data_IF_843470357585
#
_entry.id   IF_843470357585
#
_cell.length_a   1.000
_cell.length_b   1.000
_cell.length_c   1.000
_cell.angle_alpha   90.00
_cell.angle_beta   90.00
_cell.angle_gamma   90.00
#
_symmetry.space_group_name_H-M   'P 1'
#
loop_
_entity.id
_entity.type
_entity.pdbx_description
1 polymer ?
#
# COMPACT_ATOMS: atom_id res chain seq x y z
N UNK A 1 15.11 2.64 3.96
CA UNK A 1 16.03 3.18 2.91
C UNK A 1 16.47 2.64 1.60
N UNK A 2 14.57 2.44 1.44
CA UNK A 2 14.38 1.57 0.04
C UNK A 2 15.36 2.51 -1.40
N UNK A 3 15.07 3.67 -1.52
CA UNK A 3 15.64 4.11 -2.71
C UNK A 3 16.82 4.19 -2.67
N UNK A 4 17.86 4.10 -1.69
CA UNK A 4 19.32 4.01 -1.93
C UNK A 4 19.52 2.02 -1.99
N UNK A 5 18.93 1.15 -1.43
CA UNK A 5 18.74 -0.10 -1.98
C UNK A 5 18.52 -0.35 -3.64
N UNK A 6 17.21 -0.07 -3.68
CA UNK A 6 17.06 0.56 -5.47
C UNK A 6 18.02 1.08 -5.79
N UNK A 7 18.60 2.17 -5.73
CA UNK A 7 19.88 2.54 -6.22
C UNK A 7 21.17 1.76 -6.82
N UNK A 8 21.15 1.12 -5.82
CA UNK A 8 22.22 0.34 -5.28
C UNK A 8 22.59 -1.04 -5.39
N UNK A 9 21.54 -1.66 -5.69
CA UNK A 9 21.55 -3.13 -5.91
C UNK A 9 20.27 -3.75 -6.99
N UNK A 10 20.91 -4.30 -7.57
CA UNK A 10 19.71 -5.18 -8.27
C UNK A 10 18.69 -5.82 -7.74
N UNK A 11 17.08 -4.95 -7.79
CA UNK A 11 16.18 -5.38 -7.39
C UNK A 11 14.95 -5.63 -8.48
N UNK A 12 14.96 -6.67 -8.72
CA UNK A 12 13.42 -6.96 -9.56
C UNK A 12 12.13 -7.29 -9.38
N UNK A 13 11.96 -6.88 -8.70
CA UNK A 13 10.42 -6.39 -8.20
C UNK A 13 10.42 -6.06 -6.42
N UNK A 14 9.29 -5.35 -6.39
CA UNK A 14 8.99 -5.36 -4.79
C UNK A 14 7.48 -5.52 -4.66
N UNK A 15 6.88 -6.78 -3.82
CA UNK A 15 5.61 -7.33 -3.44
C UNK A 15 5.01 -6.91 -2.23
N UNK A 16 4.06 -6.36 -2.12
CA UNK A 16 3.44 -5.87 -0.98
C UNK A 16 2.14 -6.58 -0.49
N UNK A 17 1.56 -7.00 1.00
CA UNK A 17 0.63 -7.45 0.48
C UNK A 17 -0.79 -6.28 0.64
N UNK A 18 -2.37 -6.29 0.81
CA UNK A 18 -3.10 -5.14 1.08
C UNK A 18 -3.79 -5.42 1.86
N UNK A 19 -4.75 -4.48 2.64
CA UNK A 19 -5.79 -4.58 3.62
C UNK A 19 -7.17 -4.28 2.94
N UNK A 20 -6.68 -3.22 2.33
CA UNK A 20 -8.28 -3.37 1.19
C UNK A 20 -7.58 -3.14 -0.44
N UNK A 21 -8.37 -3.09 -1.25
CA UNK A 21 -8.25 -2.77 -2.60
C UNK A 21 -9.47 -2.21 -3.33
N UNK A 22 -9.24 -0.99 -3.88
CA UNK A 22 -10.45 -0.58 -4.14
C UNK A 22 -10.99 -0.88 -5.64
N UNK A 23 -12.35 -0.55 -6.45
CA UNK A 23 -12.62 -1.27 -7.61
C UNK A 23 -11.58 -0.93 -8.56
N UNK A 24 -11.15 0.06 -8.72
CA UNK A 24 -9.89 0.57 -9.61
C UNK A 24 -8.82 0.45 -9.23
N UNK A 25 -8.31 -0.44 -8.07
CA UNK A 25 -6.92 -1.53 -7.68
C UNK A 25 -6.25 -0.37 -7.08
N UNK A 26 -6.80 0.88 -6.83
CA UNK A 26 -6.44 1.52 -5.95
C UNK A 26 -5.97 0.75 -4.40
N UNK A 27 -4.90 1.19 -4.06
CA UNK A 27 -4.83 -0.04 -2.57
C UNK A 27 -4.31 0.70 -1.27
N UNK A 28 -5.00 0.26 -0.59
CA UNK A 28 -4.70 0.72 1.36
C UNK A 28 -3.96 -0.59 1.55
N UNK A 29 -2.89 -0.45 2.14
CA UNK A 29 -1.88 -1.15 2.71
C UNK A 29 -1.01 -0.21 3.93
N UNK A 30 -0.32 -1.36 4.48
CA UNK A 30 0.57 -0.33 6.10
C UNK A 30 1.09 0.95 5.35
N UNK A 31 1.21 1.75 6.09
CA UNK A 31 1.84 3.30 5.63
C UNK A 31 3.30 2.85 5.79
N UNK A 32 3.72 4.02 4.30
CA UNK A 32 4.87 3.50 3.28
C UNK A 32 5.22 2.46 2.04
N UNK A 33 3.76 2.17 1.59
CA UNK A 33 3.16 1.07 0.97
C UNK A 33 3.79 2.35 -0.55
N UNK A 34 2.54 3.40 -0.31
CA UNK A 34 2.58 4.46 -1.36
C UNK A 34 4.03 5.13 -1.66
N UNK A 35 5.18 5.76 -0.23
CA UNK A 35 6.02 5.73 -0.80
C UNK A 35 6.99 4.58 -1.24
N UNK A 36 6.88 3.03 -1.36
CA UNK A 36 7.78 2.20 -2.23
C UNK A 36 7.62 2.02 -3.31
N UNK A 37 6.11 2.58 -3.86
CA UNK A 37 5.61 2.36 -5.38
C UNK A 37 6.27 3.58 -6.40
N UNK A 38 5.91 4.78 -5.08
CA UNK A 38 6.59 6.06 -5.76
C UNK A 38 8.38 5.83 -6.81
N UNK A 39 8.87 5.45 -5.21
CA UNK A 39 10.58 5.10 -5.38
C UNK A 39 10.85 3.76 -6.40
N UNK A 40 9.78 3.00 -6.34
CA UNK A 40 10.26 1.88 -7.20
C UNK A 40 9.69 1.85 -9.19
N UNK A 41 8.20 3.09 -9.18
CA UNK A 41 8.71 3.51 -10.31
C UNK A 41 9.74 4.43 -10.83
N UNK A 42 10.02 5.45 -10.15
CA UNK A 42 11.72 5.93 -10.23
C UNK A 42 12.52 5.52 -11.45
N UNK A 43 12.55 3.97 -9.89
CA UNK A 43 13.54 2.94 -10.58
C UNK A 43 13.50 2.15 -11.46
N UNK A 44 12.07 2.43 -12.08
CA UNK A 44 12.12 1.02 -13.28
C UNK A 44 11.98 -0.28 -12.98
N UNK A 45 11.50 -0.10 -11.44
CA UNK A 45 11.49 -1.58 -11.14
C UNK A 45 9.87 -1.65 -11.10
N UNK A 46 9.36 -3.15 -11.21
CA UNK A 46 7.72 -3.21 -11.26
C UNK A 46 7.74 -3.87 -9.51
N UNK A 47 6.63 -3.13 -9.55
CA UNK A 47 5.69 -3.06 -8.04
C UNK A 47 4.08 -4.26 -7.48
N UNK A 48 4.07 -4.85 -7.44
CA UNK A 48 3.24 -6.18 -7.07
C UNK A 48 2.35 -5.69 -5.62
N UNK A 49 1.03 -5.94 -5.69
CA UNK A 49 0.08 -5.65 -4.63
C UNK A 49 -0.13 -7.34 -4.63
N UNK A 50 -0.20 -8.23 -3.81
CA UNK A 50 -0.43 -9.47 -3.10
C UNK A 50 -1.94 -9.89 -2.40
N UNK A 51 -3.10 -9.95 -2.97
CA UNK A 51 -4.45 -9.39 -2.14
C UNK A 51 -5.25 -10.92 -2.78
N UNK A 52 -5.89 -11.34 -1.76
CA UNK A 52 -7.04 -12.51 -2.03
C UNK A 52 -8.28 -11.39 -2.32
N UNK A 53 -9.03 -12.08 -2.96
CA UNK A 53 -10.24 -11.36 -3.67
C UNK A 53 -10.98 -11.10 -2.48
N UNK A 54 -10.83 -11.66 -1.10
CA UNK A 54 -11.69 -10.90 -0.52
C UNK A 54 -11.06 -9.88 0.22
N UNK A 55 -10.12 -9.30 -0.45
CA UNK A 55 -9.55 -8.23 0.25
C UNK A 55 -9.93 -6.73 -1.12
N UNK A 56 -10.63 -7.24 -1.94
CA UNK A 56 -11.14 -6.20 -3.25
C UNK A 56 -12.36 -6.58 -2.11
N UNK A 57 -12.36 -4.94 -2.48
CA UNK A 57 -13.65 -4.02 -1.95
C UNK A 57 -14.50 -3.20 -3.05
N UNK A 58 -15.33 -3.77 -4.19
CA UNK A 58 -15.88 -3.32 -5.57
C UNK A 58 -17.01 -2.31 -5.03
N UNK A 59 -17.52 -2.04 -3.59
CA UNK A 59 -18.26 -1.28 -3.62
C UNK A 59 -17.49 0.15 -3.40
N UNK A 60 -16.21 0.16 -3.34
CA UNK A 60 -15.09 1.26 -3.35
C UNK A 60 -14.63 1.85 -4.47
N UNK A 61 -15.48 2.72 -5.21
CA UNK A 61 -15.11 3.42 -6.15
C UNK A 61 -13.36 3.60 -6.70
N UNK A 62 -12.38 4.35 -5.81
CA UNK A 62 -11.22 4.40 -5.66
C UNK A 62 -10.70 5.14 -4.50
N UNK A 63 -8.97 4.94 -3.99
CA UNK A 63 -8.85 5.09 -2.94
C UNK A 63 -9.46 6.46 -2.13
N UNK A 64 -9.74 7.15 -2.46
CA UNK A 64 -10.15 8.50 -1.83
C UNK A 64 -11.40 8.49 -1.33
N UNK A 65 -12.10 7.67 -0.77
CA UNK A 65 -13.06 6.93 -0.49
C UNK A 65 -12.63 6.13 0.55
N UNK A 66 -11.37 5.79 0.61
CA UNK A 66 -10.90 4.71 1.83
C UNK A 66 -10.54 5.69 3.19
N UNK A 67 -10.83 5.51 4.33
CA UNK A 67 -10.85 6.34 5.57
C UNK A 67 -9.55 5.93 6.12
N UNK A 68 -8.73 6.45 6.24
CA UNK A 68 -7.59 5.93 6.65
C UNK A 68 -7.37 6.24 7.97
N UNK A 69 -7.40 5.40 9.05
CA UNK A 69 -6.68 4.71 10.30
C UNK A 69 -5.81 6.15 11.20
N UNK A 70 -5.99 6.49 11.86
CA UNK A 70 -5.15 7.38 12.87
C UNK A 70 -5.14 7.08 13.91
N UNK A 71 -3.87 6.69 14.31
CA UNK A 71 -3.64 5.73 15.52
C UNK A 71 -3.16 6.98 16.74
N UNK A 72 -3.42 6.15 17.61
CA UNK A 72 -2.47 7.00 19.09
C UNK A 72 -1.20 7.29 19.26
N UNK A 73 -0.72 8.50 19.11
CA UNK A 73 0.35 9.26 19.08
C UNK A 73 1.24 8.57 19.90
N UNK A 74 0.94 7.92 20.47
CA UNK A 74 1.77 6.68 22.28
C UNK A 74 2.23 5.87 20.99
N UNK A 75 1.60 5.23 19.96
CA UNK A 75 2.32 3.70 19.55
C UNK A 75 3.07 4.17 18.81
N UNK A 76 3.40 5.93 18.28
CA UNK A 76 4.87 6.09 17.25
C UNK A 76 5.83 6.96 18.19
N UNK A 77 5.10 7.60 19.18
CA UNK A 77 6.25 7.95 20.34
C UNK A 77 7.23 7.10 21.45
N UNK A 78 6.58 6.19 21.67
CA UNK A 78 6.84 4.71 22.63
C UNK A 78 7.20 4.24 21.47
N UNK A 79 8.33 3.05 22.66
CA UNK A 79 9.17 1.30 22.55
C UNK A 79 9.34 1.05 23.10
N UNK A 80 8.16 -0.15 23.22
CA UNK A 80 8.28 -0.75 24.97
C UNK A 80 8.48 -0.44 26.12
N UNK A 81 7.21 0.47 26.24
CA UNK A 81 6.95 1.79 27.43
C UNK A 81 7.90 2.81 27.43
N UNK A 82 8.23 2.82 26.92
CA UNK A 82 10.07 3.79 26.92
C UNK A 82 9.28 4.93 25.91
N UNK A 83 9.85 6.14 26.53
CA UNK A 83 9.58 7.05 25.51
C UNK A 83 10.47 7.95 24.39
N UNK A 84 10.67 8.03 23.16
CA UNK A 84 11.89 7.82 22.73
C UNK A 84 11.85 9.35 21.69
N UNK A 85 10.34 9.81 21.71
CA UNK A 85 10.38 10.99 20.82
C UNK A 85 10.50 12.18 21.72
N UNK A 86 10.96 13.78 22.00
CA UNK A 86 11.18 15.00 22.27
C UNK A 86 9.97 14.72 23.33
N UNK A 87 9.60 15.66 24.64
CA UNK A 87 8.23 15.54 25.15
C UNK A 87 7.52 17.14 24.44
N UNK A 88 6.59 17.20 24.50
CA UNK A 88 5.45 17.75 23.97
C UNK A 88 5.56 17.78 22.35
N UNK A 89 6.17 17.29 21.23
CA UNK A 89 5.58 17.36 19.97
C UNK A 89 4.66 16.46 19.75
N UNK A 90 3.44 17.37 18.56
CA UNK A 90 2.75 16.98 18.25
C UNK A 90 3.22 15.52 17.35
N UNK A 91 2.11 14.14 16.80
CA UNK A 91 2.76 13.21 15.82
C UNK A 91 1.16 13.18 15.23
N UNK A 92 1.42 13.09 13.62
CA UNK A 92 0.68 12.23 12.65
C UNK A 92 0.72 11.06 13.15
N UNK A 93 -0.10 10.02 12.98
CA UNK A 93 0.22 8.76 12.89
C UNK A 93 -0.70 8.05 12.38
N UNK A 94 -1.33 7.86 10.72
CA UNK A 94 -1.59 7.33 9.93
C UNK A 94 -1.06 5.47 9.64
N UNK A 95 -2.53 4.85 10.10
CA UNK A 95 -2.07 3.39 10.33
C UNK A 95 -1.75 2.68 8.82
N UNK A 96 -1.91 3.70 7.80
CA UNK A 96 -2.28 3.45 6.20
C UNK A 96 -1.73 4.20 5.70
N UNK A 97 -1.41 3.80 4.34
CA UNK A 97 -1.83 5.26 2.62
C UNK A 97 -2.41 3.74 1.64
N UNK A 98 -2.80 5.00 0.83
CA UNK A 98 -3.26 4.44 -0.54
C UNK A 98 -2.05 4.80 -1.52
N UNK A 99 -2.04 3.76 -2.22
CA UNK A 99 -0.94 3.51 -3.37
C UNK A 99 -2.22 3.56 -4.64
N UNK A 100 -2.15 4.35 -5.66
CA UNK A 100 -2.52 4.76 -7.08
C UNK A 100 -2.66 3.77 -7.58
N UNK A 101 -3.31 2.58 -8.14
CA UNK A 101 -3.31 1.95 -9.14
C UNK A 101 -2.34 2.14 -10.39
N UNK A 102 -2.26 3.42 -10.94
CA UNK A 102 -0.79 3.84 -11.49
C UNK A 102 0.64 3.51 -11.59
N UNK A 103 0.50 2.92 -10.17
CA UNK A 103 2.09 2.87 -9.73
C UNK A 103 2.25 1.11 -9.20
N UNK A 104 0.61 0.75 -9.56
CA UNK A 104 1.19 -1.00 -9.42
C UNK A 104 0.99 -1.53 -10.90
N UNK A 105 1.92 -2.28 -10.95
CA UNK A 105 2.29 -3.28 -12.14
C UNK A 105 1.04 -4.41 -12.66
N UNK A 106 0.95 -4.84 -10.96
CA UNK A 106 -0.50 -6.20 -11.20
C UNK A 106 -0.75 -6.59 -10.02
N UNK A 107 -1.68 -6.51 -9.36
CA UNK A 107 -2.22 -7.50 -8.22
C UNK A 107 -2.49 -9.12 -8.09
N UNK A 108 -1.87 -9.35 -7.83
CA UNK A 108 -2.08 -10.44 -7.42
C UNK A 108 -2.85 -11.45 -6.50
N UNK A 109 -3.78 -12.37 -7.17
CA UNK A 109 -4.72 -13.13 -6.38
C UNK A 109 -4.97 -14.43 -7.02
N UNK A 110 -5.41 -15.40 -6.07
CA UNK A 110 -5.93 -16.46 -6.06
C UNK A 110 -6.40 -16.86 -7.31
N UNK A 111 -6.84 -16.01 -8.08
CA UNK A 111 -7.24 -16.42 -9.79
C UNK A 111 -6.35 -16.02 -10.62
N UNK A 112 -5.29 -15.52 -10.42
CA UNK A 112 -4.06 -15.07 -11.23
C UNK A 112 -3.55 -13.57 -10.78
N UNK A 113 -2.28 -13.21 -11.81
CA UNK A 113 -2.14 -11.72 -11.83
C UNK A 113 -2.97 -10.93 -12.67
N UNK A 114 -3.82 -9.86 -12.16
CA UNK A 114 -4.49 -9.04 -12.89
C UNK A 114 -4.01 -7.32 -12.92
N UNK A 115 -3.84 -7.05 -14.60
CA UNK A 115 -3.82 -5.69 -13.95
C UNK A 115 -5.04 -4.83 -13.18
N UNK A 116 -4.48 -3.25 -12.52
CA UNK A 116 -5.72 -2.60 -11.89
C UNK A 116 -7.23 -2.14 -13.36
N UNK A 117 -6.71 -2.64 -14.24
CA UNK A 117 -7.76 -1.87 -15.19
C UNK A 117 -8.64 -3.11 -15.35
N UNK A 118 -8.74 -3.92 -15.07
CA UNK A 118 -8.76 -5.74 -15.40
C UNK A 118 -10.12 -6.23 -13.61
N UNK A 119 -9.65 -5.45 -12.79
CA UNK A 119 -9.89 -5.80 -11.77
C UNK A 119 -11.72 -5.60 -11.45
N UNK A 120 -12.22 -4.63 -12.04
CA UNK A 120 -13.42 -4.34 -11.75
C UNK A 120 -14.73 -5.24 -12.31
N UNK A 121 -14.34 -5.67 -13.72
CA UNK A 121 -14.18 -6.27 -14.70
C UNK A 121 -14.42 -7.87 -13.59
N UNK A 122 -13.44 -8.26 -13.82
CA UNK A 122 -13.09 -9.83 -13.08
C UNK A 122 -13.69 -10.58 -11.90
N UNK A 123 -13.67 -9.29 -11.29
CA UNK A 123 -14.27 -9.42 -10.10
C UNK A 123 -16.11 -9.49 -10.04
N UNK A 124 -16.39 -8.82 -11.12
CA UNK A 124 -18.13 -9.31 -11.58
C UNK A 124 -18.52 -10.65 -12.26
N UNK A 125 -18.01 -11.10 -12.83
CA UNK A 125 -17.72 -12.59 -13.40
C UNK A 125 -17.75 -13.34 -12.49
N UNK A 126 -18.01 -13.00 -11.26
CA UNK A 126 -18.38 -14.23 -10.11
C UNK A 126 -19.20 -15.27 -9.80
#
# INVERSE_FOLDING_TARGET
MVAALLNSRKIDAIIVGADRVAANGDTANKIGTYQMAVVAKHHGVPFYVAAPFTSIDVAIADGSYIKIEERPEHELTHIGGQRIAAPGIGCWNPAFDVTPAELITGIITERGVLKPSELAEKVRQK
#
